data_IF_163037303051
#
_entry.id   IF_163037303051
#
_cell.length_a   1.000
_cell.length_b   1.000
_cell.length_c   1.000
_cell.angle_alpha   90.00
_cell.angle_beta   90.00
_cell.angle_gamma   90.00
#
_symmetry.space_group_name_H-M   'P 1'
#
loop_
_entity.id
_entity.type
_entity.pdbx_description
1 polymer ?
#
# COMPACT_ATOMS: atom_id res chain seq x y z
N UNK A 1 -86.55 7.93 -17.04
CA UNK A 1 -86.64 8.04 -15.26
C UNK A 1 -85.66 8.60 -15.04
N UNK A 2 -84.91 9.69 -14.31
CA UNK A 2 -83.48 9.93 -13.64
C UNK A 2 -83.93 9.50 -11.89
N UNK A 3 -83.12 9.04 -11.49
CA UNK A 3 -83.15 8.08 -10.20
C UNK A 3 -82.50 9.12 -9.11
N UNK A 4 -82.77 9.51 -7.76
CA UNK A 4 -82.02 9.63 -6.69
C UNK A 4 -80.40 9.95 -7.12
N UNK A 5 -79.96 10.76 -6.43
CA UNK A 5 -78.44 11.15 -6.31
C UNK A 5 -77.37 12.55 -6.99
N UNK A 6 -78.66 13.18 -8.18
CA UNK A 6 -78.41 14.55 -7.92
C UNK A 6 -78.52 15.56 -6.41
N UNK A 7 -78.30 14.44 -5.75
CA UNK A 7 -79.08 14.97 -4.37
C UNK A 7 -77.75 15.00 -2.90
N UNK A 8 -76.43 15.31 -3.20
CA UNK A 8 -75.88 15.99 -2.45
C UNK A 8 -74.88 16.59 -3.46
N UNK A 9 -75.10 17.95 -3.85
CA UNK A 9 -74.54 19.49 -3.91
C UNK A 9 -74.53 19.96 -2.47
N UNK A 10 -72.84 19.85 -2.51
CA UNK A 10 -72.61 20.66 -1.07
C UNK A 10 -71.44 20.66 -0.90
N UNK A 11 -70.88 22.26 -0.86
CA UNK A 11 -69.55 22.79 -0.62
C UNK A 11 -68.31 22.52 -1.61
N UNK A 12 -68.04 23.78 -1.98
CA UNK A 12 -67.05 24.54 -2.44
C UNK A 12 -66.29 24.82 -1.70
N UNK A 13 -64.99 24.28 -1.68
CA UNK A 13 -63.78 25.06 -1.25
C UNK A 13 -62.08 24.62 -1.78
N UNK A 14 -61.66 25.27 -2.84
CA UNK A 14 -60.07 25.65 -2.84
C UNK A 14 -59.26 24.27 -2.68
N UNK A 15 -58.85 24.03 -3.24
CA UNK A 15 -57.64 23.27 -3.83
C UNK A 15 -57.06 23.95 -4.40
N UNK A 16 -56.09 24.64 -3.74
CA UNK A 16 -54.55 25.51 -4.14
C UNK A 16 -53.61 24.22 -5.19
N UNK A 17 -53.34 24.56 -6.32
CA UNK A 17 -52.63 23.79 -6.99
C UNK A 17 -51.47 24.08 -6.51
N UNK A 18 -51.37 23.11 -5.93
CA UNK A 18 -49.44 22.97 -5.32
C UNK A 18 -48.61 22.42 -7.03
N UNK A 19 -48.33 23.80 -7.37
CA UNK A 19 -47.20 23.13 -8.24
C UNK A 19 -46.09 23.44 -7.67
N UNK A 20 -45.98 21.62 -7.98
CA UNK A 20 -44.27 20.86 -6.86
C UNK A 20 -43.36 22.51 -8.07
N UNK A 21 -43.04 23.24 -7.43
CA UNK A 21 -41.41 23.46 -7.81
C UNK A 21 -40.72 22.40 -7.65
N UNK A 22 -39.91 21.88 -8.38
CA UNK A 22 -38.70 21.54 -8.29
C UNK A 22 -37.75 22.11 -7.52
N UNK A 23 -37.68 21.66 -6.53
CA UNK A 23 -36.16 22.34 -5.21
C UNK A 23 -35.15 21.53 -5.98
N UNK A 24 -35.06 22.29 -7.39
CA UNK A 24 -33.68 21.91 -7.88
C UNK A 24 -32.91 23.35 -6.96
N UNK A 25 -32.13 22.65 -5.53
CA UNK A 25 -31.22 23.12 -4.82
C UNK A 25 -30.48 22.87 -6.62
N UNK A 26 -29.78 23.92 -7.07
CA UNK A 26 -28.38 24.22 -8.11
C UNK A 26 -27.45 23.90 -7.01
N UNK A 27 -27.31 22.53 -7.10
CA UNK A 27 -25.97 22.22 -6.66
C UNK A 27 -24.68 22.94 -7.56
N UNK A 28 -24.22 24.21 -7.27
CA UNK A 28 -23.73 25.26 -7.89
C UNK A 28 -22.41 23.92 -8.39
N UNK A 29 -22.40 24.44 -9.37
CA UNK A 29 -21.07 23.10 -10.22
C UNK A 29 -19.78 23.53 -9.88
N UNK A 30 -19.39 23.78 -8.77
CA UNK A 30 -17.84 23.79 -8.51
C UNK A 30 -17.30 23.12 -9.18
N UNK A 31 -16.16 23.73 -9.50
CA UNK A 31 -14.87 23.19 -10.54
C UNK A 31 -14.30 22.71 -9.89
N UNK A 32 -14.26 22.25 -9.04
CA UNK A 32 -13.08 20.94 -8.07
C UNK A 32 -14.07 20.69 -6.79
N UNK A 33 -14.32 19.42 -6.30
CA UNK A 33 -14.86 18.91 -5.42
C UNK A 33 -13.68 19.07 -4.10
N UNK A 34 -12.68 19.13 -4.03
CA UNK A 34 -12.10 19.69 -2.57
C UNK A 34 -10.54 20.82 -3.11
N UNK A 35 -10.53 21.75 -2.53
CA UNK A 35 -9.22 22.45 -2.74
C UNK A 35 -8.49 22.56 -1.41
N UNK A 36 -7.06 22.00 -1.24
CA UNK A 36 -6.53 21.94 -0.11
C UNK A 36 -5.44 23.72 -0.61
N UNK A 37 -5.37 24.30 0.68
CA UNK A 37 -5.16 25.95 0.35
C UNK A 37 -4.31 25.97 1.13
N UNK A 38 -2.70 26.86 0.52
CA UNK A 38 -2.12 27.55 1.30
C UNK A 38 -1.17 26.18 2.22
N UNK A 39 -0.69 25.05 1.31
CA UNK A 39 -0.03 24.32 2.17
C UNK A 39 1.35 23.80 1.57
N UNK A 40 2.32 24.09 2.00
CA UNK A 40 4.00 23.59 1.94
C UNK A 40 3.38 22.01 1.25
N UNK A 41 3.52 21.98 -0.12
CA UNK A 41 3.15 21.15 -1.02
C UNK A 41 4.47 20.58 -1.08
N UNK A 42 5.00 19.53 -0.98
CA UNK A 42 6.14 18.40 -1.02
C UNK A 42 5.95 16.94 -2.19
N UNK A 43 6.20 17.27 -3.41
CA UNK A 43 6.39 15.81 -4.18
C UNK A 43 8.10 15.98 -5.19
N UNK A 44 8.78 14.96 -4.61
CA UNK A 44 9.73 15.27 -4.99
C UNK A 44 10.03 14.12 -6.07
N UNK A 45 9.21 13.78 -6.88
CA UNK A 45 8.89 13.03 -8.36
C UNK A 45 8.98 14.41 -9.23
N UNK A 46 8.45 15.58 -9.03
CA UNK A 46 8.01 16.42 -9.62
C UNK A 46 9.41 17.40 -9.42
N UNK A 47 9.98 17.68 -8.10
CA UNK A 47 11.03 18.41 -7.22
C UNK A 47 10.19 19.32 -6.91
N UNK A 48 9.04 19.17 -5.90
CA UNK A 48 8.42 20.32 -5.72
C UNK A 48 8.40 20.49 -4.27
N UNK A 49 8.52 21.57 -3.45
CA UNK A 49 8.86 21.86 -2.58
C UNK A 49 8.29 23.35 -2.55
N UNK A 50 7.57 24.17 -2.70
CA UNK A 50 6.99 25.62 -1.92
C UNK A 50 5.40 24.87 -1.68
N UNK A 51 4.66 26.11 -1.03
CA UNK A 51 3.63 26.97 -0.44
C UNK A 51 2.07 26.47 -2.17
N UNK A 52 1.62 25.77 -1.63
CA UNK A 52 0.44 26.13 -3.58
C UNK A 52 -0.20 25.57 -2.54
N UNK A 53 -1.63 25.57 -3.43
CA UNK A 53 -2.97 25.05 -3.50
C UNK A 53 -2.62 23.76 -4.08
N UNK A 54 -3.63 22.75 -3.62
CA UNK A 54 -4.01 21.19 -4.29
C UNK A 54 -5.24 21.39 -4.67
N UNK A 55 -6.35 21.30 -5.73
CA UNK A 55 -7.43 20.95 -6.02
C UNK A 55 -7.54 19.35 -6.63
N UNK A 56 -8.67 18.64 -6.23
CA UNK A 56 -9.28 17.30 -6.20
C UNK A 56 -10.13 17.95 -6.95
N UNK A 57 -10.87 16.83 -8.53
CA UNK A 57 -12.08 16.76 -9.56
C UNK A 57 -11.67 15.37 -9.88
N UNK A 58 -13.45 14.35 -9.31
CA UNK A 58 -13.26 13.16 -9.94
C UNK A 58 -12.47 12.09 -9.12
N UNK A 59 -12.04 12.71 -8.17
CA UNK A 59 -11.02 11.56 -7.30
C UNK A 59 -9.28 11.71 -7.62
N UNK A 60 -9.29 12.71 -8.91
CA UNK A 60 -7.98 13.22 -9.43
C UNK A 60 -7.70 13.99 -8.77
N UNK A 61 -6.41 14.57 -8.78
CA UNK A 61 -5.32 15.51 -8.54
C UNK A 61 -5.81 16.59 -9.98
N UNK A 62 -6.39 17.41 -9.99
CA UNK A 62 -7.51 18.73 -11.00
C UNK A 62 -6.15 19.88 -10.90
N UNK A 63 -5.46 20.12 -10.09
CA UNK A 63 -4.30 21.44 -9.90
C UNK A 63 -3.44 21.29 -9.04
N UNK A 64 -2.54 22.16 -8.73
CA UNK A 64 -1.20 22.09 -7.78
C UNK A 64 -0.39 23.57 -8.56
N UNK A 65 -1.11 24.79 -7.66
CA UNK A 65 -0.45 26.14 -8.55
C UNK A 65 -0.37 26.99 -7.39
N UNK A 66 0.70 27.64 -7.27
CA UNK A 66 0.62 28.73 -6.07
C UNK A 66 -0.72 29.86 -5.48
N UNK A 67 -2.03 29.75 -6.16
CA UNK A 67 -2.99 29.65 -5.98
C UNK A 67 -4.10 29.39 -6.66
N UNK A 68 -5.16 28.86 -6.37
CA UNK A 68 -6.32 28.13 -7.49
C UNK A 68 -7.43 29.62 -7.39
N UNK A 69 -7.77 30.16 -8.39
CA UNK A 69 -9.06 30.69 -8.28
C UNK A 69 -10.26 29.57 -8.28
N UNK A 70 -11.28 30.19 -7.98
CA UNK A 70 -12.46 29.48 -8.07
C UNK A 70 -13.29 28.62 -6.61
N UNK A 71 -14.14 28.31 -6.97
CA UNK A 71 -15.25 27.36 -5.70
C UNK A 71 -15.25 25.97 -5.40
N UNK A 72 -14.38 25.33 -4.44
CA UNK A 72 -14.97 24.06 -4.52
C UNK A 72 -15.96 23.26 -3.36
N UNK A 73 -16.34 22.13 -3.67
CA UNK A 73 -17.50 21.88 -2.67
C UNK A 73 -16.89 21.93 -1.13
N UNK A 74 -15.74 21.52 -0.99
CA UNK A 74 -15.08 21.29 0.11
C UNK A 74 -13.80 22.32 -0.09
N UNK A 75 -13.18 23.18 1.04
CA UNK A 75 -12.06 23.58 1.33
C UNK A 75 -11.40 23.02 2.32
N UNK A 76 -10.06 22.70 2.52
CA UNK A 76 -9.36 22.66 3.39
C UNK A 76 -8.45 23.48 3.62
N UNK A 77 -7.84 24.48 4.45
CA UNK A 77 -6.85 25.04 4.69
C UNK A 77 -5.81 24.48 5.54
N UNK A 78 -4.48 24.43 5.11
CA UNK A 78 -3.16 23.41 5.35
C UNK A 78 -2.13 24.70 5.68
N UNK A 79 -2.54 26.32 5.69
CA UNK A 79 -1.39 26.91 6.24
C UNK A 79 -0.12 26.16 7.47
N UNK A 80 0.60 26.61 7.33
CA UNK A 80 1.73 25.85 8.55
C UNK A 80 1.80 24.98 8.40
N UNK A 81 0.91 23.80 7.24
CA UNK A 81 0.83 21.94 7.52
C UNK A 81 1.68 21.69 6.33
N UNK A 82 1.72 20.86 6.06
CA UNK A 82 2.97 19.99 5.22
C UNK A 82 1.65 19.00 4.57
N UNK A 83 1.82 19.34 3.04
CA UNK A 83 0.79 18.38 1.45
C UNK A 83 1.63 17.61 0.96
N UNK A 84 1.82 16.06 1.32
CA UNK A 84 2.45 15.42 0.82
C UNK A 84 1.66 14.09 -0.12
N UNK A 85 2.04 13.83 -1.17
CA UNK A 85 1.88 12.43 -1.83
C UNK A 85 0.96 11.69 -0.43
N UNK A 86 0.51 10.91 -0.67
CA UNK A 86 -0.17 9.95 0.36
C UNK A 86 1.71 8.70 0.17
N UNK A 87 1.40 8.17 1.51
CA UNK A 87 2.12 7.26 1.59
C UNK A 87 1.66 5.60 1.08
N UNK A 88 2.84 5.35 0.85
CA UNK A 88 2.86 4.18 -0.18
C UNK A 88 3.32 3.17 0.97
N UNK A 89 3.32 2.04 1.70
CA UNK A 89 3.78 1.13 2.32
C UNK A 89 4.28 0.17 1.79
N UNK A 90 5.26 -0.49 1.63
CA UNK A 90 5.66 -1.34 0.62
C UNK A 90 6.05 -2.56 1.59
N UNK A 91 5.99 -2.68 2.71
CA UNK A 91 6.32 -3.98 3.94
C UNK A 91 5.17 -3.95 4.92
N UNK A 92 4.20 -4.38 5.02
CA UNK A 92 2.93 -4.37 5.84
C UNK A 92 2.94 -6.03 5.76
N UNK A 93 1.80 -6.39 6.80
CA UNK A 93 1.43 -7.55 7.25
C UNK A 93 -0.15 -7.05 7.60
N UNK A 94 -0.82 -5.76 6.54
CA UNK A 94 -2.22 -5.37 6.89
C UNK A 94 -2.98 -6.54 6.59
N UNK A 95 -2.61 -6.82 5.48
CA UNK A 95 -3.51 -8.02 4.63
C UNK A 95 -4.00 -9.20 5.64
N UNK A 96 -3.11 -9.21 6.82
CA UNK A 96 -3.87 -10.39 7.54
C UNK A 96 -4.90 -10.15 8.29
N UNK A 97 -5.59 -9.56 8.10
CA UNK A 97 -7.26 -8.90 8.58
C UNK A 97 -7.99 -8.11 7.95
N UNK A 98 -9.14 -8.44 7.64
CA UNK A 98 -10.24 -7.25 7.38
C UNK A 98 -9.84 -5.84 7.55
N UNK A 99 -9.38 -5.66 8.94
CA UNK A 99 -9.37 -4.21 9.70
C UNK A 99 -8.04 -3.58 9.25
N UNK A 100 -7.07 -4.19 9.20
CA UNK A 100 -5.25 -3.89 8.73
C UNK A 100 -5.15 -2.86 8.20
N UNK A 101 -5.58 -2.76 6.74
CA UNK A 101 -5.73 -1.60 5.93
C UNK A 101 -6.32 -0.33 6.24
N UNK A 102 -7.33 -0.42 7.33
CA UNK A 102 -7.87 1.12 8.01
C UNK A 102 -7.09 1.02 9.44
N UNK A 103 -6.36 0.38 9.71
CA UNK A 103 -5.09 0.96 10.62
C UNK A 103 -4.18 1.66 9.93
N UNK A 104 -3.20 1.10 8.94
CA UNK A 104 -2.63 2.18 8.35
C UNK A 104 -3.01 3.55 7.66
N UNK A 105 -4.11 3.22 7.06
CA UNK A 105 -5.02 4.49 6.63
C UNK A 105 -4.83 5.84 8.23
N UNK A 106 -5.02 5.79 9.09
CA UNK A 106 -5.02 6.68 10.30
C UNK A 106 -3.82 7.02 10.19
N UNK A 107 -2.89 6.79 9.47
CA UNK A 107 -1.16 6.73 9.98
C UNK A 107 -0.48 7.63 8.79
N UNK A 108 -1.94 7.80 7.94
CA UNK A 108 -1.64 8.62 6.46
C UNK A 108 -0.79 7.79 5.31
N UNK A 109 -1.11 6.09 5.42
CA UNK A 109 -0.52 5.27 4.47
C UNK A 109 -1.81 4.67 3.68
N UNK A 110 -1.59 5.64 2.51
CA UNK A 110 -2.75 5.08 1.29
C UNK A 110 -2.61 4.26 0.61
N UNK A 111 -1.65 3.59 0.20
CA UNK A 111 -1.28 2.41 -0.59
C UNK A 111 -0.62 1.57 0.19
N UNK A 112 -0.86 -0.04 0.08
CA UNK A 112 0.05 -0.93 1.18
C UNK A 112 0.71 -1.94 0.40
N UNK A 113 1.33 -2.86 0.63
CA UNK A 113 1.52 -4.23 0.06
C UNK A 113 2.09 -5.22 1.34
N UNK A 114 1.10 -6.20 1.48
CA UNK A 114 1.51 -7.52 2.09
C UNK A 114 2.93 -8.08 1.86
N UNK A 115 3.50 -8.32 2.98
CA UNK A 115 5.11 -8.64 2.16
C UNK A 115 5.21 -9.76 2.62
N UNK A 116 4.30 -10.94 2.11
CA UNK A 116 3.94 -12.40 2.55
C UNK A 116 3.69 -12.71 3.16
N UNK A 117 2.89 -12.56 3.98
CA UNK A 117 1.76 -13.08 4.93
C UNK A 117 1.58 -14.67 4.24
N UNK A 118 0.92 -14.99 3.31
CA UNK A 118 0.47 -16.50 2.56
C UNK A 118 1.18 -16.44 1.54
N UNK A 119 1.29 -17.90 1.51
CA UNK A 119 1.70 -18.30 -0.21
C UNK A 119 0.81 -19.36 -0.95
N UNK A 120 1.50 -19.61 -1.50
CA UNK A 120 0.21 -20.43 -2.62
C UNK A 120 -1.20 -20.94 -2.34
N UNK A 121 -1.12 -22.31 -0.87
CA UNK A 121 -2.19 -22.64 -0.67
C UNK A 121 -3.45 -21.63 -0.19
N UNK A 122 -3.12 -20.12 0.76
CA UNK A 122 -4.20 -19.45 0.30
C UNK A 122 -3.93 -17.83 0.85
N UNK A 123 -3.30 -17.77 -0.66
CA UNK A 123 -3.23 -16.39 -1.29
C UNK A 123 -4.57 -15.65 -1.11
N UNK A 124 -5.63 -16.46 -1.98
CA UNK A 124 -6.77 -15.88 -2.07
C UNK A 124 -7.05 -14.98 -0.72
N UNK A 125 -6.76 -15.42 0.17
CA UNK A 125 -7.59 -15.01 1.09
C UNK A 125 -7.04 -13.17 1.83
N UNK A 126 -5.85 -13.25 1.57
CA UNK A 126 -4.76 -12.01 1.00
C UNK A 126 -5.62 -11.16 0.33
N UNK A 127 -5.89 -11.26 -0.91
CA UNK A 127 -5.98 -11.16 -2.18
C UNK A 127 -7.90 -10.34 -1.85
N UNK A 128 -8.48 -11.31 -1.11
CA UNK A 128 -9.89 -11.21 -1.24
C UNK A 128 -9.63 -10.11 -0.01
N UNK A 129 -8.92 -9.53 0.69
CA UNK A 129 -8.80 -8.20 1.95
C UNK A 129 -8.14 -7.52 1.14
N UNK A 130 -7.35 -7.11 0.13
CA UNK A 130 -6.91 -6.27 -0.85
C UNK A 130 -7.68 -5.83 -2.18
N UNK A 131 -8.75 -6.52 -2.33
CA UNK A 131 -9.65 -6.47 -2.95
C UNK A 131 -10.69 -5.42 -2.53
N UNK A 132 -10.95 -5.93 -1.08
CA UNK A 132 -11.94 -5.47 -0.26
C UNK A 132 -11.80 -3.90 0.26
N UNK A 133 -10.30 -3.52 0.78
CA UNK A 133 -9.77 -2.66 1.32
C UNK A 133 -10.28 -1.13 0.58
N UNK A 134 -10.48 -0.02 0.72
CA UNK A 134 -10.48 1.36 0.11
C UNK A 134 -9.00 1.74 -0.18
N UNK A 135 -7.86 1.04 0.58
CA UNK A 135 -6.66 1.95 -0.43
C UNK A 135 -6.34 1.10 -1.25
N UNK A 136 -5.56 1.09 -2.15
CA UNK A 136 -4.86 0.29 -3.15
C UNK A 136 -4.21 -0.62 -2.47
N UNK A 137 -4.34 -2.04 -2.43
CA UNK A 137 -3.85 -3.02 -1.20
C UNK A 137 -2.93 -4.26 -2.80
N UNK A 138 -1.77 -4.67 -2.58
CA UNK A 138 -1.25 -5.35 -3.34
C UNK A 138 -0.53 -6.34 -2.47
N UNK A 139 0.04 -7.75 -2.89
CA UNK A 139 0.77 -8.73 -2.19
C UNK A 139 1.96 -8.94 -3.16
N UNK A 140 2.82 -9.68 -1.97
CA UNK A 140 4.04 -10.98 -2.49
C UNK A 140 3.57 -11.69 -2.14
N UNK A 141 3.70 -12.89 -3.18
CA UNK A 141 3.69 -14.05 -2.54
C UNK A 141 4.86 -14.94 -1.90
N UNK A 142 4.61 -15.23 -0.77
CA UNK A 142 5.37 -15.79 0.14
C UNK A 142 5.96 -17.28 -1.10
N UNK A 143 7.46 -17.64 -1.05
CA UNK A 143 7.64 -18.56 -2.00
C UNK A 143 7.23 -20.24 -0.85
N UNK A 144 7.19 -19.67 0.19
CA UNK A 144 6.56 -21.37 1.28
C UNK A 144 5.27 -21.12 0.79
N UNK A 145 5.06 -22.02 0.21
CA UNK A 145 3.32 -22.44 -0.47
C UNK A 145 2.30 -21.97 1.24
N UNK A 146 2.84 -21.85 2.21
CA UNK A 146 1.85 -21.79 3.80
C UNK A 146 1.48 -21.00 3.80
N UNK A 147 3.15 -20.33 3.41
CA UNK A 147 2.98 -18.53 3.84
C UNK A 147 4.50 -18.60 5.40
N UNK A 148 3.47 -17.44 5.83
CA UNK A 148 4.39 -17.71 7.39
C UNK A 148 4.04 -18.70 8.22
N UNK A 149 4.85 -18.83 8.30
CA UNK A 149 5.17 -19.53 9.88
C UNK A 149 5.39 -20.02 10.99
N UNK A 150 4.94 -20.43 12.35
CA UNK A 150 6.20 -20.42 13.44
C UNK A 150 7.46 -21.40 13.45
N UNK A 151 7.12 -22.08 12.51
CA UNK A 151 8.28 -23.20 11.87
C UNK A 151 9.46 -22.58 11.52
N UNK A 152 9.02 -21.57 10.53
CA UNK A 152 9.56 -21.63 9.50
C UNK A 152 9.10 -22.00 8.22
N UNK A 153 8.78 -20.64 7.44
CA UNK A 153 8.26 -21.17 5.85
C UNK A 153 8.39 -21.96 5.02
N UNK A 154 9.92 -22.49 4.82
CA UNK A 154 10.86 -23.27 4.23
C UNK A 154 11.87 -24.02 4.62
N UNK A 155 11.67 -24.07 5.87
CA UNK A 155 12.39 -25.09 6.95
C UNK A 155 12.73 -26.39 6.13
N UNK A 156 11.24 -26.71 6.01
CA UNK A 156 10.90 -28.01 5.04
C UNK A 156 11.03 -27.23 3.36
N UNK A 157 12.26 -27.73 2.74
CA UNK A 157 12.41 -27.54 1.79
C UNK A 157 11.08 -27.96 0.10
N UNK A 158 10.32 -28.59 0.87
CA UNK A 158 9.45 -29.29 -0.30
C UNK A 158 8.08 -27.61 0.20
N UNK A 159 8.04 -27.05 0.72
CA UNK A 159 7.49 -25.69 0.84
C UNK A 159 7.44 -24.72 -0.04
N UNK A 160 8.73 -24.47 -0.55
CA UNK A 160 9.08 -23.87 -1.47
C UNK A 160 8.91 -24.52 -3.43
N UNK A 161 7.42 -24.09 -2.67
CA UNK A 161 7.16 -24.67 -4.54
C UNK A 161 6.58 -23.75 -5.47
N UNK A 162 7.99 -24.27 -6.72
CA UNK A 162 7.84 -23.12 -7.64
C UNK A 162 6.67 -23.03 -8.85
N UNK A 163 6.33 -24.42 -8.52
CA UNK A 163 4.71 -24.70 -9.97
C UNK A 163 3.78 -24.22 -8.76
N UNK A 164 3.17 -24.77 -7.66
CA UNK A 164 2.36 -23.91 -6.85
C UNK A 164 2.27 -22.01 -6.63
N UNK A 165 3.39 -22.14 -6.80
CA UNK A 165 3.62 -19.86 -6.68
C UNK A 165 3.17 -19.64 -7.92
N UNK A 166 3.59 -20.57 -9.37
CA UNK A 166 3.26 -20.13 -10.54
C UNK A 166 1.91 -19.84 -10.55
N UNK A 167 1.18 -20.91 -10.41
CA UNK A 167 -0.17 -21.13 -10.57
C UNK A 167 -0.80 -19.70 -9.67
N UNK A 168 -0.48 -19.68 -8.97
CA UNK A 168 -1.19 -18.88 -7.51
C UNK A 168 -0.99 -17.74 -8.08
N UNK A 169 0.33 -17.01 -8.89
CA UNK A 169 0.61 -15.98 -9.53
C UNK A 169 -0.26 -15.81 -10.38
N UNK A 170 -0.40 -16.71 -11.68
CA UNK A 170 -1.23 -16.69 -12.74
C UNK A 170 -2.53 -16.21 -12.45
N UNK A 171 -3.48 -17.04 -11.45
CA UNK A 171 -4.83 -16.75 -11.14
C UNK A 171 -5.03 -15.33 -10.34
N UNK A 172 -4.18 -14.17 -9.99
CA UNK A 172 -4.25 -13.24 -8.91
C UNK A 172 -3.87 -12.71 -9.30
N UNK A 173 -3.31 -12.33 -10.74
CA UNK A 173 -1.90 -11.37 -11.23
C UNK A 173 -2.81 -9.53 -10.92
N UNK A 174 -3.99 -9.77 -11.24
CA UNK A 174 -4.15 -7.94 -10.41
C UNK A 174 -3.89 -7.37 -9.18
N UNK A 175 -2.98 -8.62 -8.26
CA UNK A 175 -2.98 -7.89 -6.62
C UNK A 175 -1.72 -8.70 -6.91
N UNK A 176 -1.20 -9.62 -7.25
CA UNK A 176 0.02 -10.02 -6.96
C UNK A 176 0.88 -8.82 -7.73
N UNK A 177 2.32 -8.53 -6.96
CA UNK A 177 3.46 -7.48 -7.77
C UNK A 177 4.82 -7.89 -7.51
N UNK A 178 4.51 -8.84 -6.83
CA UNK A 178 5.89 -9.63 -6.72
C UNK A 178 5.88 -11.04 -5.86
N UNK A 179 7.02 -11.82 -5.20
CA UNK A 179 7.40 -12.71 -4.57
C UNK A 179 8.50 -12.38 -3.48
N UNK A 180 8.04 -13.09 -2.45
CA UNK A 180 8.30 -12.92 -0.98
C UNK A 180 9.21 -14.08 -0.56
N UNK A 181 10.63 -14.08 -0.19
CA UNK A 181 11.40 -14.72 0.48
C UNK A 181 11.77 -14.66 1.75
N UNK A 182 11.66 -15.39 2.96
CA UNK A 182 12.43 -14.72 4.53
C UNK A 182 13.45 -16.33 4.43
N UNK A 183 15.03 -15.35 4.52
CA UNK A 183 15.63 -16.21 4.24
C UNK A 183 16.94 -16.29 5.71
N UNK A 184 15.97 -16.04 7.07
CA UNK A 184 16.99 -16.40 8.36
C UNK A 184 17.13 -17.51 8.52
N UNK A 185 18.06 -17.69 9.53
CA UNK A 185 18.01 -19.02 10.14
C UNK A 185 16.86 -20.09 10.26
N UNK A 186 16.25 -18.83 11.22
CA UNK A 186 14.64 -19.85 11.60
C UNK A 186 13.61 -19.85 10.72
N UNK A 187 13.89 -19.93 9.68
CA UNK A 187 13.04 -19.31 8.73
C UNK A 187 12.80 -20.29 7.38
N UNK A 188 13.98 -20.24 6.87
CA UNK A 188 14.94 -20.90 5.94
C UNK A 188 15.66 -21.83 6.05
N UNK A 189 16.31 -21.97 7.33
CA UNK A 189 18.00 -22.72 8.04
C UNK A 189 19.14 -22.88 6.52
N UNK A 190 19.58 -23.77 6.39
CA UNK A 190 20.30 -24.10 5.38
C UNK A 190 19.90 -24.10 3.84
N UNK A 191 18.60 -23.67 3.78
CA UNK A 191 17.85 -23.93 2.20
C UNK A 191 17.81 -22.62 2.07
N UNK A 192 18.30 -21.56 2.56
CA UNK A 192 18.57 -19.84 2.25
C UNK A 192 18.81 -19.80 0.83
N UNK A 193 19.70 -20.33 0.28
CA UNK A 193 20.10 -20.15 -1.47
C UNK A 193 19.30 -20.64 -2.09
N UNK A 194 18.96 -22.04 -2.16
CA UNK A 194 17.83 -22.69 -3.16
C UNK A 194 16.63 -22.01 -2.87
N UNK A 195 16.07 -21.61 -1.73
CA UNK A 195 15.13 -20.90 -1.68
C UNK A 195 14.92 -19.62 -2.24
N UNK A 196 16.28 -19.01 -2.16
CA UNK A 196 16.34 -17.40 -2.86
C UNK A 196 16.14 -17.68 -4.39
N UNK A 197 16.77 -19.11 -4.95
CA UNK A 197 16.88 -19.54 -6.43
C UNK A 197 15.55 -19.68 -7.19
N UNK A 198 14.69 -20.26 -6.24
CA UNK A 198 13.45 -20.86 -6.47
C UNK A 198 12.46 -19.78 -6.43
N UNK A 199 12.68 -18.76 -5.75
CA UNK A 199 11.83 -17.74 -5.43
C UNK A 199 11.85 -16.52 -7.20
N UNK A 200 13.58 -16.63 -7.18
CA UNK A 200 13.96 -15.97 -8.24
C UNK A 200 13.48 -16.72 -9.73
N UNK A 201 13.32 -17.97 -9.62
CA UNK A 201 12.90 -18.37 -10.61
C UNK A 201 11.08 -18.44 -10.76
N UNK A 202 10.64 -17.88 -9.71
CA UNK A 202 9.09 -17.50 -9.84
C UNK A 202 9.32 -16.39 -10.63
N UNK A 203 10.00 -15.49 -9.79
CA UNK A 203 9.79 -13.82 -9.89
C UNK A 203 10.16 -13.62 -11.59
N UNK A 204 11.18 -14.42 -12.06
CA UNK A 204 11.78 -14.01 -13.38
C UNK A 204 10.87 -14.88 -14.41
N UNK A 205 9.86 -15.36 -13.89
CA UNK A 205 9.26 -16.23 -14.74
C UNK A 205 7.65 -15.19 -15.19
N UNK A 206 7.15 -14.35 -14.66
CA UNK A 206 6.43 -12.87 -14.75
C UNK A 206 7.08 -12.05 -14.88
N UNK A 207 8.13 -11.88 -15.10
CA UNK A 207 8.81 -10.25 -15.00
C UNK A 207 8.77 -9.28 -13.58
N UNK A 208 8.42 -10.25 -12.44
CA UNK A 208 7.97 -9.52 -10.92
C UNK A 208 9.49 -9.41 -9.97
N UNK A 209 9.62 -8.54 -9.45
CA UNK A 209 10.49 -8.19 -8.51
C UNK A 209 10.40 -9.10 -7.38
N UNK A 210 11.05 -9.77 -6.94
CA UNK A 210 11.64 -10.63 -5.83
C UNK A 210 12.11 -9.57 -4.64
N UNK A 211 10.98 -9.44 -3.15
CA UNK A 211 11.48 -9.10 -2.37
C UNK A 211 12.41 -9.81 -1.10
N UNK A 212 13.69 -9.77 -0.56
CA UNK A 212 14.03 -10.83 0.29
C UNK A 212 13.85 -10.65 1.78
N UNK A 213 13.80 -10.88 2.82
CA UNK A 213 14.10 -10.78 4.34
C UNK A 213 15.45 -10.56 4.81
N UNK A 214 16.46 -9.98 4.87
CA UNK A 214 17.89 -10.16 5.48
C UNK A 214 17.93 -9.71 6.83
N UNK A 215 18.52 -10.29 7.41
CA UNK A 215 19.15 -10.70 8.45
C UNK A 215 19.32 -12.00 9.35
N UNK A 216 20.27 -12.30 9.93
CA UNK A 216 20.60 -13.62 10.32
C UNK A 216 20.34 -14.76 9.90
N UNK A 217 20.95 -14.82 8.37
CA UNK A 217 20.58 -15.91 7.43
C UNK A 217 22.15 -16.33 7.53
N UNK A 218 22.08 -17.79 6.91
CA UNK A 218 22.84 -18.91 7.31
C UNK A 218 24.30 -18.72 6.56
N UNK A 219 23.76 -18.54 4.99
CA UNK A 219 24.84 -17.96 4.20
C UNK A 219 25.11 -16.72 4.01
N UNK A 220 26.44 -16.19 3.93
CA UNK A 220 27.15 -14.91 3.93
C UNK A 220 25.99 -13.67 3.14
N UNK A 221 26.01 -12.48 3.33
CA UNK A 221 24.98 -11.95 2.25
C UNK A 221 25.67 -11.49 1.23
N UNK A 222 27.17 -11.56 0.78
CA UNK A 222 27.71 -11.45 -0.51
C UNK A 222 27.20 -12.80 -1.52
N UNK A 223 26.79 -13.57 -1.01
CA UNK A 223 26.29 -14.87 -1.72
C UNK A 223 24.86 -15.10 -2.09
N UNK A 224 24.27 -14.41 -1.32
CA UNK A 224 22.46 -14.15 -1.80
C UNK A 224 22.36 -13.09 -2.41
N UNK A 225 23.10 -12.01 -2.53
CA UNK A 225 23.34 -11.25 -3.78
C UNK A 225 23.62 -11.56 -4.78
N UNK A 226 24.52 -12.04 -5.12
CA UNK A 226 24.60 -12.93 -6.36
C UNK A 226 23.46 -13.75 -7.05
N UNK A 227 22.28 -13.73 -6.20
CA UNK A 227 21.33 -14.21 -6.82
C UNK A 227 20.13 -13.16 -6.86
N UNK A 228 20.63 -11.95 -7.26
CA UNK A 228 19.60 -10.94 -6.82
C UNK A 228 20.06 -10.55 -8.33
N UNK A 229 18.50 -9.79 -8.84
CA UNK A 229 18.73 -9.40 -9.61
C UNK A 229 18.30 -7.41 -9.75
N UNK A 230 18.50 -6.28 -10.97
CA UNK A 230 18.14 -4.87 -10.51
C UNK A 230 16.61 -5.18 -10.63
N UNK A 231 15.87 -4.70 -9.60
CA UNK A 231 14.85 -4.31 -9.31
C UNK A 231 14.11 -5.17 -8.19
N UNK A 232 15.56 -6.36 -7.52
CA UNK A 232 14.51 -6.77 -6.18
C UNK A 232 14.91 -6.03 -5.51
N UNK A 233 14.11 -6.26 -4.32
CA UNK A 233 14.05 -5.27 -3.03
C UNK A 233 14.91 -6.19 -2.08
N UNK A 234 15.88 -5.62 -0.77
CA UNK A 234 16.33 -6.27 0.57
C UNK A 234 15.70 -5.24 1.40
N UNK A 235 14.72 -5.91 2.17
CA UNK A 235 14.13 -5.64 3.66
C UNK A 235 14.79 -5.85 4.64
N UNK A 236 14.63 -4.93 5.69
CA UNK A 236 15.45 -5.25 7.23
C UNK A 236 17.42 -4.71 6.32
N UNK A 237 17.01 -3.98 6.26
CA UNK A 237 18.51 -3.33 5.39
C UNK A 237 19.44 -3.36 6.62
N UNK A 238 18.72 -2.70 7.53
CA UNK A 238 19.97 -2.16 9.08
C UNK A 238 19.19 -3.12 10.40
N UNK A 239 19.15 -4.34 9.99
CA UNK A 239 18.83 -5.57 11.21
C UNK A 239 20.30 -5.60 11.76
N UNK A 240 20.25 -5.83 12.75
CA UNK A 240 21.49 -6.40 14.21
C UNK A 240 22.32 -7.51 12.84
N UNK A 241 23.66 -7.69 13.44
CA UNK A 241 24.16 -8.72 12.68
C UNK A 241 23.82 -10.30 13.39
N UNK A 242 24.39 -11.09 13.15
CA UNK A 242 25.04 -11.56 11.69
C UNK A 242 24.46 -10.96 10.20
N UNK A 243 25.25 -11.12 9.11
CA UNK A 243 24.53 -10.63 8.29
C UNK A 243 24.08 -9.18 7.65
N UNK A 244 24.13 -8.33 8.62
CA UNK A 244 23.74 -6.90 8.18
C UNK A 244 24.62 -5.85 7.48
N UNK A 245 24.37 -4.85 6.49
CA UNK A 245 25.24 -3.96 6.09
C UNK A 245 26.06 -2.95 6.73
N UNK A 246 25.06 -2.85 7.75
CA UNK A 246 25.81 -2.08 8.99
C UNK A 246 26.78 -2.99 9.91
N UNK A 247 27.87 -3.12 9.72
CA UNK A 247 28.68 -3.67 11.04
C UNK A 247 29.29 -2.62 11.69
N UNK A 248 29.30 -3.48 13.15
CA UNK A 248 30.22 -2.67 14.38
C UNK A 248 31.35 -3.01 13.90
N UNK A 249 32.76 -2.48 13.63
CA UNK A 249 34.43 -2.02 13.67
C UNK A 249 34.58 -2.66 12.53
N UNK A 250 33.76 -2.94 11.38
CA UNK A 250 34.80 -3.29 9.88
C UNK A 250 33.90 -2.72 9.15
N UNK A 251 34.18 -1.99 8.31
CA UNK A 251 33.48 -1.65 6.56
C UNK A 251 33.47 -2.92 5.54
N UNK A 252 32.28 -3.43 5.85
CA UNK A 252 32.00 -3.84 4.32
C UNK A 252 32.20 -2.81 3.18
N UNK A 253 33.01 -3.01 2.14
CA UNK A 253 33.30 -1.30 1.30
C UNK A 253 31.83 -1.15 0.81
N UNK A 254 31.40 -0.96 1.24
CA UNK A 254 29.98 -0.80 0.89
C UNK A 254 28.90 0.01 1.05
N UNK A 255 28.93 0.56 2.35
CA UNK A 255 28.09 1.68 2.72
C UNK A 255 29.52 2.51 4.26
N UNK A 256 28.78 4.14 3.80
CA UNK A 256 29.62 4.96 4.03
C UNK A 256 29.69 4.84 5.82
N UNK A 257 31.11 5.23 6.49
CA UNK A 257 31.33 5.08 7.63
C UNK A 257 30.76 5.93 8.86
N UNK A 258 29.93 6.64 8.54
CA UNK A 258 29.44 7.77 8.97
C UNK A 258 28.07 7.54 9.78
N UNK A 259 27.61 6.20 9.89
CA UNK A 259 26.26 5.88 10.68
C UNK A 259 26.38 5.96 11.95
N UNK A 260 27.40 5.23 12.52
CA UNK A 260 27.87 4.55 13.37
C UNK A 260 27.56 5.67 14.76
N UNK A 261 26.63 5.67 15.33
CA UNK A 261 26.64 6.96 16.07
C UNK A 261 27.71 7.17 17.54
N UNK A 262 28.36 7.76 17.34
CA UNK A 262 29.62 7.73 18.46
C UNK A 262 28.40 8.59 20.13
N UNK A 263 28.87 7.90 21.39
CA UNK A 263 28.49 8.75 22.34
C UNK A 263 29.30 9.43 22.25
N UNK A 264 28.27 10.81 22.67
CA UNK A 264 28.68 12.53 22.79
C UNK A 264 30.13 11.80 23.69
N UNK A 265 31.09 12.21 23.55
CA UNK A 265 32.28 12.40 24.20
C UNK A 265 32.24 14.07 25.15
N UNK A 266 31.51 13.53 27.17
CA UNK A 266 31.51 14.61 27.68
C UNK A 266 32.98 15.42 27.63
N UNK A 267 33.09 16.56 26.76
CA UNK A 267 33.37 17.65 27.64
C UNK A 267 33.42 18.75 28.36
N UNK A 268 34.47 17.76 29.06
CA UNK A 268 34.82 18.94 30.74
C UNK A 268 36.32 18.59 30.88
#
# INVERSE_FOLDING_TARGET
MLNRRQFLSAAAASAVTFARIPKALGAQQTKYDLIIRGGRVIDPSVRLDATRDVAISGGRIGAVEPTIAGDAAETIDARGKLVVPGLLDIHTHTGRSPDGPKLVLQDGVTGWIDAGSQGADRIGDIVAVARSSLQPGRVLINIGRAGILPDGDTMDLARADVAAARDAIAKNRDFIVGVKARLSRDVAGANDREVLRRAQEVASSFGLPLMIHMGQTVSPLSKLFDLLKRGDIVTHMFAPPPNSIVACGSTSATVRPDTCGGTPSARS
#
